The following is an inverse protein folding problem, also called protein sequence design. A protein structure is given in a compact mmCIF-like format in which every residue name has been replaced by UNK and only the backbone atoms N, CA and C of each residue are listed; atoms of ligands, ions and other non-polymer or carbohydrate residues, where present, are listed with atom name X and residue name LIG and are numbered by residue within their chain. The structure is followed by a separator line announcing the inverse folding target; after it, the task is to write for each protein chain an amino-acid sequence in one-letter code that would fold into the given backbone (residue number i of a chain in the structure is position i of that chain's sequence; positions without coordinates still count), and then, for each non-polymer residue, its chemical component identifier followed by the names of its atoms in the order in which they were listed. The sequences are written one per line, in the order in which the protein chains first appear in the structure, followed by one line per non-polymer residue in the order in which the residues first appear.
data_IF_045752074192
#
_entry.id   IF_045752074192
#
_cell.length_a   1.000
_cell.length_b   1.000
_cell.length_c   1.000
_cell.angle_alpha   90.00
_cell.angle_beta   90.00
_cell.angle_gamma   90.00
#
_symmetry.space_group_name_H-M   'P 1'
#
loop_
_entity.id
_entity.type
_entity.pdbx_description
1 polymer ?
#
# COMPACT_ATOMS: atom_id res chain seq x y z
N UNK A 1 3.72 2.34 -3.52
CA UNK A 1 2.79 1.80 -4.32
C UNK A 1 2.42 2.13 -6.00
N UNK A 2 2.29 1.11 -6.70
CA UNK A 2 2.37 0.99 -7.93
C UNK A 2 1.05 0.72 -8.71
N UNK A 3 0.61 1.04 -10.01
CA UNK A 3 -0.31 0.98 -10.45
C UNK A 3 -0.68 1.45 -12.28
N UNK A 4 -1.63 1.18 -13.07
CA UNK A 4 -1.25 1.79 -14.10
C UNK A 4 -1.84 3.40 -14.34
N UNK A 5 -1.22 4.07 -15.04
CA UNK A 5 -1.05 5.49 -15.63
C UNK A 5 -2.38 5.79 -15.47
N UNK A 6 -3.28 7.28 -14.26
CA UNK A 6 -4.55 7.48 -14.52
C UNK A 6 -4.80 6.60 -13.23
N UNK A 7 -4.46 5.92 -12.75
CA UNK A 7 -5.70 4.82 -11.43
C UNK A 7 -5.91 5.44 -10.44
N UNK A 8 -5.38 6.61 -10.14
CA UNK A 8 -5.60 7.15 -9.00
C UNK A 8 -3.89 7.42 -7.97
N UNK A 9 -3.23 7.13 -8.55
CA UNK A 9 -1.65 6.62 -7.33
C UNK A 9 -1.62 8.48 -6.60
N UNK A 10 -1.27 9.70 -7.44
CA UNK A 10 -1.46 10.54 -6.66
C UNK A 10 -2.14 11.22 -6.27
N UNK A 11 -3.48 10.98 -6.31
CA UNK A 11 -4.60 11.73 -5.70
C UNK A 11 -5.08 10.42 -4.25
N UNK A 12 -4.73 9.01 -4.69
CA UNK A 12 -4.40 8.25 -2.69
C UNK A 12 -3.68 8.89 -1.92
N UNK A 13 -2.27 9.41 -2.91
CA UNK A 13 -1.12 9.93 -1.85
C UNK A 13 -1.47 11.41 -0.91
N UNK A 14 -2.18 12.10 -1.97
CA UNK A 14 -2.58 13.47 -1.50
C UNK A 14 -3.97 13.12 -0.27
N UNK A 15 -4.93 11.76 -0.13
CA UNK A 15 -5.32 11.61 0.62
C UNK A 15 -5.02 10.70 1.91
N UNK A 16 -3.39 9.82 1.66
CA UNK A 16 -3.47 9.52 2.90
C UNK A 16 -2.37 10.94 3.61
N UNK A 17 -1.55 11.60 2.92
CA UNK A 17 -0.87 12.96 3.22
C UNK A 17 -1.78 13.86 4.53
N UNK A 18 -2.60 13.97 3.97
CA UNK A 18 -4.23 14.18 4.56
C UNK A 18 -4.32 13.99 5.96
N UNK A 19 -4.31 12.63 6.05
CA UNK A 19 -4.25 11.66 7.01
C UNK A 19 -3.23 11.62 8.44
N UNK A 20 -1.81 12.69 7.82
CA UNK A 20 -0.84 12.53 8.40
C UNK A 20 0.31 11.35 7.87
N UNK A 21 0.63 10.61 6.53
CA UNK A 21 1.64 9.88 6.02
C UNK A 21 2.01 11.02 5.31
N UNK A 22 3.58 10.46 4.88
CA UNK A 22 4.68 11.18 4.28
C UNK A 22 5.06 10.59 2.88
N UNK A 23 5.14 11.62 2.00
CA UNK A 23 5.64 11.23 0.72
C UNK A 23 7.10 11.19 1.00
N UNK A 24 8.01 10.43 -0.11
CA UNK A 24 8.95 10.10 -0.54
C UNK A 24 9.31 10.79 -1.86
N UNK A 25 8.19 10.64 -2.68
CA UNK A 25 7.99 11.54 -4.36
C UNK A 25 6.90 11.08 -5.04
N UNK A 26 6.44 12.09 -5.50
CA UNK A 26 5.70 11.80 -6.50
C UNK A 26 5.84 10.69 -7.64
N UNK A 27 5.10 9.78 -8.74
CA UNK A 27 5.83 8.89 -9.96
C UNK A 27 7.22 8.48 -9.95
N UNK A 28 8.50 8.79 -10.38
CA UNK A 28 9.47 8.27 -10.09
C UNK A 28 10.28 8.07 -8.96
N UNK A 29 10.69 6.73 -7.97
CA UNK A 29 10.97 6.69 -6.92
C UNK A 29 12.42 5.41 -7.37
N UNK A 30 13.49 6.62 -6.58
CA UNK A 30 14.59 5.27 -6.34
C UNK A 30 14.89 4.33 -5.67
N UNK A 31 15.41 3.49 -5.74
CA UNK A 31 16.06 2.20 -5.05
C UNK A 31 17.26 1.73 -5.05
N UNK A 32 17.80 1.76 -3.64
CA UNK A 32 19.14 1.37 -3.32
C UNK A 32 19.15 -0.13 -2.02
N UNK A 33 20.14 -0.91 -2.69
CA UNK A 33 20.33 -2.02 -1.70
C UNK A 33 21.73 -1.77 -1.34
N UNK A 34 20.82 -1.55 0.43
CA UNK A 34 22.15 -1.17 1.01
C UNK A 34 21.48 -2.35 2.68
N UNK A 35 22.74 -3.18 3.13
CA UNK A 35 22.77 -4.06 4.16
C UNK A 35 21.31 -4.86 4.42
N UNK A 36 21.60 -5.49 2.43
CA UNK A 36 19.73 -6.41 2.50
C UNK A 36 18.57 -5.60 2.86
N UNK A 37 18.89 -4.90 2.74
CA UNK A 37 17.49 -3.78 2.66
C UNK A 37 17.46 -3.04 1.38
N UNK A 38 16.43 -2.82 0.91
CA UNK A 38 16.09 -1.72 -0.19
C UNK A 38 15.70 -0.38 0.21
N UNK A 39 16.26 0.48 0.19
CA UNK A 39 16.00 1.74 0.61
C UNK A 39 15.63 2.85 -0.51
N UNK A 40 14.16 3.09 -0.10
CA UNK A 40 13.39 3.97 -1.25
C UNK A 40 14.19 5.78 -0.77
N UNK A 41 14.04 6.18 -2.17
CA UNK A 41 14.29 7.69 -1.85
C UNK A 41 14.02 8.59 -3.24
N UNK A 42 13.74 9.99 -3.06
CA UNK A 42 13.69 10.74 -4.27
C UNK A 42 14.87 10.89 -5.40
N UNK A 43 14.50 10.18 -6.40
CA UNK A 43 15.77 10.30 -7.42
C UNK A 43 16.69 11.81 -7.58
N UNK A 44 15.94 12.32 -7.31
CA UNK A 44 16.15 14.20 -7.73
C UNK A 44 15.45 14.70 -6.46
N UNK A 45 16.16 16.20 -6.34
CA UNK A 45 15.97 16.98 -5.39
C UNK A 45 14.76 18.00 -5.84
N UNK A 46 14.93 18.18 -7.45
CA UNK A 46 13.94 18.80 -8.23
C UNK A 46 12.61 18.53 -8.01
N UNK A 47 11.48 18.94 -7.54
CA UNK A 47 9.97 18.54 -7.84
C UNK A 47 9.90 17.69 -6.79
N UNK A 48 11.05 17.54 -5.59
CA UNK A 48 10.50 16.91 -4.61
C UNK A 48 9.59 17.76 -3.61
N UNK A 49 8.81 17.02 -2.86
CA UNK A 49 7.29 17.63 -2.19
C UNK A 49 6.71 18.25 -3.15
N UNK A 50 6.67 17.65 -4.45
CA UNK A 50 5.28 17.94 -5.00
C UNK A 50 4.79 17.06 -5.69
N UNK A 51 3.60 17.01 -5.60
CA UNK A 51 2.63 16.01 -6.82
C UNK A 51 1.61 16.60 -7.93
N UNK A 52 1.73 15.98 -9.15
CA UNK A 52 1.01 16.30 -10.12
C UNK A 52 -0.31 16.06 -9.55
N UNK A 53 -1.67 16.84 -9.93
CA UNK A 53 -3.14 16.89 -9.58
C UNK A 53 -3.75 16.89 -10.85
N UNK A 54 -4.16 15.75 -11.28
CA UNK A 54 -4.68 16.67 -13.12
C UNK A 54 -6.16 16.97 -12.88
N UNK A 55 -5.97 18.26 -13.78
CA UNK A 55 -7.09 19.33 -13.67
C UNK A 55 -6.62 20.47 -12.92
N UNK A 56 -5.56 20.40 -11.94
CA UNK A 56 -5.50 21.91 -11.09
C UNK A 56 -3.92 21.61 -11.07
N UNK A 57 -2.87 20.76 -10.99
CA UNK A 57 -1.51 21.61 -12.01
C UNK A 57 -0.74 20.57 -10.29
N UNK A 58 0.91 21.08 -10.36
CA UNK A 58 1.79 20.82 -9.54
C UNK A 58 1.03 21.12 -8.07
N UNK A 59 1.09 20.35 -7.31
CA UNK A 59 1.00 21.25 -5.44
C UNK A 59 2.44 21.17 -4.80
N UNK A 60 2.56 22.08 -4.02
CA UNK A 60 3.73 22.16 -3.18
C UNK A 60 3.33 21.75 -2.02
N UNK A 61 3.57 20.06 -1.19
CA UNK A 61 3.19 19.68 -0.11
C UNK A 61 3.40 20.51 1.22
N UNK A 62 4.61 21.03 0.99
CA UNK A 62 5.26 21.68 2.40
C UNK A 62 4.86 23.10 2.46
N UNK A 63 3.83 23.41 1.36
CA UNK A 63 3.15 25.00 1.63
C UNK A 63 2.15 24.91 2.17
N UNK A 64 1.38 23.65 1.47
CA UNK A 64 -0.39 23.09 1.71
C UNK A 64 -0.71 22.38 3.35
N UNK A 65 0.78 21.46 3.24
CA UNK A 65 0.53 20.35 4.79
C UNK A 65 1.68 20.49 5.65
N UNK A 66 2.59 21.56 5.21
CA UNK A 66 3.53 21.53 6.01
C UNK A 66 4.94 20.52 5.90
N UNK A 67 6.28 21.10 6.02
CA UNK A 67 7.67 20.18 5.41
C UNK A 67 7.67 19.25 6.33
N UNK A 68 7.11 18.57 7.37
CA UNK A 68 6.76 17.22 7.76
C UNK A 68 6.31 15.96 6.78
N UNK A 69 5.20 16.67 6.09
CA UNK A 69 4.89 15.43 5.05
C UNK A 69 5.97 15.59 4.22
N UNK A 70 6.94 15.61 4.01
CA UNK A 70 7.62 15.16 3.34
C UNK A 70 9.05 14.18 3.56
N UNK A 71 9.42 12.93 3.33
CA UNK A 71 10.32 12.09 3.70
C UNK A 71 11.56 12.15 2.93
N UNK A 72 12.76 11.92 3.28
CA UNK A 72 14.02 11.55 2.25
C UNK A 72 13.91 10.42 1.62
N UNK A 73 14.18 9.25 2.89
CA UNK A 73 14.30 7.86 2.61
C UNK A 73 13.39 7.20 3.62
N UNK A 74 13.41 5.87 3.47
CA UNK A 74 12.53 4.89 3.88
C UNK A 74 12.68 3.49 3.40
N UNK A 75 13.03 2.58 3.95
CA UNK A 75 13.11 1.05 3.61
C UNK A 75 11.60 0.55 3.02
N UNK A 76 11.51 -0.03 1.71
CA UNK A 76 10.73 -0.65 1.49
C UNK A 76 10.18 -2.01 2.46
N UNK A 77 8.83 -1.48 3.05
CA UNK A 77 8.32 -3.11 3.38
C UNK A 77 7.31 -3.50 2.78
N UNK A 78 6.45 -3.03 1.75
CA UNK A 78 5.53 -4.02 1.30
C UNK A 78 5.58 -3.22 -0.12
N UNK A 79 4.90 -3.50 -1.04
CA UNK A 79 4.25 -3.31 -2.07
C UNK A 79 2.61 -3.49 -2.51
N UNK A 80 1.93 -2.02 -2.60
CA UNK A 80 0.36 -2.09 -2.81
C UNK A 80 0.27 -1.92 -4.59
N UNK A 81 -0.32 -3.19 -5.23
CA UNK A 81 -0.60 -2.84 -6.55
C UNK A 81 -2.18 -2.06 -6.90
N UNK A 82 -1.93 -0.99 -6.77
CA UNK A 82 -3.91 -0.92 -7.81
C UNK A 82 -3.98 -1.20 -8.94
N UNK A 83 -5.11 -2.35 -8.86
CA UNK A 83 -5.30 -2.78 -9.87
C UNK A 83 -7.19 -2.59 -10.33
N UNK A 84 -7.65 -2.64 -11.57
CA UNK A 84 -8.67 -2.22 -11.99
C UNK A 84 -9.94 -3.69 -11.51
N UNK A 85 -10.81 -2.64 -11.11
CA UNK A 85 -12.04 -3.61 -10.25
C UNK A 85 -12.30 -4.92 -11.46
N UNK A 86 -12.26 -5.23 -12.71
CA UNK A 86 -12.44 -6.29 -13.10
C UNK A 86 -12.03 -8.04 -12.75
N UNK A 87 -10.94 -7.48 -11.61
CA UNK A 87 -9.68 -8.67 -11.01
C UNK A 87 -10.53 -9.16 -9.77
N UNK A 88 -11.85 -8.06 -9.47
CA UNK A 88 -12.53 -8.63 -7.92
C UNK A 88 -13.49 -9.82 -8.58
N UNK A 89 -13.95 -9.81 -9.75
CA UNK A 89 -14.50 -11.18 -9.82
C UNK A 89 -13.95 -12.51 -10.07
N UNK A 90 -12.60 -12.06 -10.30
CA UNK A 90 -11.43 -13.66 -9.89
C UNK A 90 -11.32 -13.97 -8.72
N UNK A 91 -11.05 -12.39 -7.45
CA UNK A 91 -10.83 -12.91 -6.47
C UNK A 91 -12.05 -12.68 -5.38
N UNK A 92 -13.19 -12.57 -5.96
CA UNK A 92 -14.52 -13.07 -4.86
C UNK A 92 -14.77 -14.81 -5.32
N UNK A 93 -14.43 -15.34 -6.52
CA UNK A 93 -14.53 -16.86 -6.65
C UNK A 93 -13.61 -17.85 -6.00
N UNK A 94 -11.92 -16.78 -5.87
CA UNK A 94 -11.11 -17.69 -4.81
C UNK A 94 -10.75 -16.38 -3.62
N UNK A 95 -10.95 -16.98 -2.56
CA UNK A 95 -10.29 -16.43 -0.92
C UNK A 95 -9.25 -15.63 -1.35
N UNK A 96 -9.67 -14.81 -0.03
CA UNK A 96 -8.57 -13.98 0.34
C UNK A 96 -6.75 -14.03 0.12
N UNK A 97 -6.39 -14.90 -0.14
CA UNK A 97 -5.15 -15.32 -0.59
C UNK A 97 -4.74 -14.89 -1.88
N UNK A 98 -5.43 -14.95 -2.57
CA UNK A 98 -5.49 -14.36 -4.16
C UNK A 98 -5.05 -13.01 -4.09
N UNK A 99 -4.99 -12.57 -3.23
CA UNK A 99 -4.63 -10.78 -3.30
C UNK A 99 -3.43 -10.26 -2.82
N UNK A 100 -2.58 -11.44 -2.00
CA UNK A 100 -1.12 -11.21 -1.44
C UNK A 100 -0.22 -12.38 -2.06
N UNK A 101 0.63 -11.67 -2.12
CA UNK A 101 2.07 -12.45 -3.02
C UNK A 101 3.26 -12.05 -2.56
N UNK A 102 4.66 -12.51 -3.53
CA UNK A 102 5.62 -11.77 -3.23
C UNK A 102 5.75 -11.07 -4.75
N UNK A 103 6.89 -9.97 -4.35
CA UNK A 103 7.62 -9.21 -5.51
C UNK A 103 8.57 -9.01 -5.63
N UNK A 104 9.66 -9.45 -6.44
CA UNK A 104 11.28 -9.17 -6.11
C UNK A 104 11.22 -7.85 -6.62
N UNK A 105 12.28 -6.78 -5.64
CA UNK A 105 12.54 -5.77 -6.28
C UNK A 105 14.21 -5.77 -5.64
N UNK A 106 15.06 -5.63 -6.48
CA UNK A 106 16.69 -5.46 -6.59
C UNK A 106 17.42 -6.78 -5.76
N UNK A 107 16.66 -8.12 -6.33
CA UNK A 107 16.79 -9.44 -5.56
C UNK A 107 16.49 -9.85 -4.03
N UNK A 108 15.48 -9.16 -3.36
CA UNK A 108 14.65 -9.33 -2.33
C UNK A 108 13.52 -9.21 -2.92
N UNK A 109 12.74 -10.01 -1.52
CA UNK A 109 11.21 -10.62 -1.96
C UNK A 109 10.31 -9.44 -1.09
N UNK A 110 9.51 -8.92 -1.56
CA UNK A 110 8.55 -8.32 -0.67
C UNK A 110 6.79 -8.20 -0.41
N UNK A 111 6.46 -8.07 0.41
CA UNK A 111 4.95 -8.71 0.73
C UNK A 111 4.25 -7.56 -0.70
N UNK A 112 3.89 -8.22 -1.26
CA UNK A 112 2.54 -7.43 -2.57
C UNK A 112 1.53 -7.93 -2.23
N UNK A 113 0.29 -6.78 -2.14
CA UNK A 113 -0.70 -6.86 -1.84
C UNK A 113 -1.22 -5.96 -3.43
N UNK A 114 -2.50 -6.59 -3.73
CA UNK A 114 -3.01 -6.22 -4.67
C UNK A 114 -4.61 -5.89 -4.44
N UNK A 115 -4.95 -4.56 -4.58
CA UNK A 115 -5.83 -3.46 -3.94
C UNK A 115 -6.89 -3.22 -5.48
N UNK A 116 -7.73 -3.67 -5.57
CA UNK A 116 -8.69 -3.26 -6.55
C UNK A 116 -9.32 -2.31 -6.04
N UNK A 117 -9.48 -1.32 -7.70
CA UNK A 117 -9.91 0.64 -7.37
C UNK A 117 -11.30 -0.09 -8.07
N UNK A 118 -12.22 0.47 -6.82
CA UNK A 118 -13.75 0.46 -6.92
C UNK A 118 -14.54 1.92 -6.34
N UNK A 119 -15.36 1.83 -7.06
CA UNK A 119 -16.44 3.16 -6.94
C UNK A 119 -16.97 2.54 -5.64
N UNK A 120 -16.94 3.64 -4.50
CA UNK A 120 -17.32 3.23 -3.14
C UNK A 120 -16.72 2.68 -2.01
N UNK A 121 -15.19 2.41 -2.69
CA UNK A 121 -13.48 2.12 -1.61
C UNK A 121 -12.96 2.95 -1.41
N UNK A 122 -13.21 3.30 0.39
CA UNK A 122 -12.22 3.92 0.97
C UNK A 122 -10.56 3.67 0.29
N UNK A 123 -10.03 3.76 -0.21
CA UNK A 123 -8.12 3.24 -0.41
C UNK A 123 -7.69 3.36 0.07
N UNK A 124 -7.40 4.52 0.71
CA UNK A 124 -6.37 5.30 2.12
C UNK A 124 -7.23 4.39 3.13
N UNK A 125 -8.28 4.05 3.69
CA UNK A 125 -8.45 3.04 4.66
C UNK A 125 -7.84 1.64 4.78
N UNK A 126 -8.16 1.21 3.59
CA UNK A 126 -7.53 0.03 3.22
C UNK A 126 -6.32 0.10 2.80
N UNK A 127 -5.70 1.13 2.30
CA UNK A 127 -3.97 1.39 2.01
C UNK A 127 -3.83 1.27 3.61
N UNK A 128 -4.12 1.65 5.20
CA UNK A 128 -3.84 1.86 6.03
C UNK A 128 -3.73 0.35 7.05
N UNK A 129 -4.88 -0.21 6.56
CA UNK A 129 -5.57 -1.55 7.17
C UNK A 129 -4.26 -2.61 6.85
N UNK A 130 -3.82 -2.72 5.30
CA UNK A 130 -3.07 -3.72 4.79
C UNK A 130 -1.67 -3.69 5.24
N UNK A 131 -1.14 -2.13 5.94
CA UNK A 131 -0.18 -1.58 6.23
C UNK A 131 -0.38 -2.65 7.90
N UNK A 132 -1.04 -2.35 8.10
CA UNK A 132 -1.26 -2.85 9.92
C UNK A 132 -1.41 -4.35 10.09
N UNK A 133 -1.94 -5.07 8.69
CA UNK A 133 -2.16 -6.42 9.00
C UNK A 133 -0.72 -6.97 8.54
N UNK A 134 -0.14 -6.59 7.81
CA UNK A 134 1.12 -6.69 7.16
C UNK A 134 2.02 -6.79 8.44
N UNK A 135 1.87 -5.59 9.22
CA UNK A 135 2.86 -5.74 11.09
C UNK A 135 2.69 -6.78 11.50
N UNK A 136 1.32 -6.85 11.53
CA UNK A 136 0.66 -7.86 12.69
C UNK A 136 1.43 -9.76 12.04
N UNK A 137 1.24 -9.73 10.36
CA UNK A 137 1.80 -10.71 10.47
C UNK A 137 3.51 -10.74 10.71
N UNK A 138 4.32 -9.86 10.73
CA UNK A 138 5.31 -9.98 11.21
C UNK A 138 5.64 -10.44 12.54
N UNK A 139 5.03 -9.85 13.72
CA UNK A 139 4.30 -10.56 14.66
C UNK A 139 4.23 -12.05 15.11
N UNK A 140 3.55 -12.77 14.14
CA UNK A 140 2.89 -13.76 13.55
C UNK A 140 1.58 -14.23 14.06
N UNK A 141 1.09 -12.91 14.04
CA UNK A 141 -0.56 -12.99 14.31
C UNK A 141 -1.10 -12.80 12.85
N UNK A 142 -2.18 -13.78 12.42
CA UNK A 142 -3.34 -13.39 11.03
C UNK A 142 -4.52 -13.40 11.71
N UNK A 143 -5.21 -12.44 11.44
CA UNK A 143 -6.92 -12.44 12.05
C UNK A 143 -7.88 -13.09 11.20
N UNK A 144 -6.91 -13.45 10.09
CA UNK A 144 -8.31 -14.51 9.24
C UNK A 144 -7.84 -15.72 9.79
N UNK A 145 -6.92 -16.22 10.14
CA UNK A 145 -6.50 -17.47 10.56
C UNK A 145 -7.37 -17.77 11.60
N UNK A 146 -7.10 -16.74 12.69
CA UNK A 146 -7.43 -16.35 14.23
C UNK A 146 -9.15 -16.82 13.82
N UNK A 147 -9.71 -16.30 13.03
CA UNK A 147 -11.13 -16.22 12.80
C UNK A 147 -11.86 -17.81 12.66
N UNK A 148 -10.86 -18.40 11.05
CA UNK A 148 -11.23 -19.25 11.08
C UNK A 148 -11.11 -20.72 12.22
N UNK A 149 -10.33 -20.76 12.86
CA UNK A 149 -9.79 -21.27 14.00
C UNK A 149 -11.29 -21.18 15.11
N UNK A 150 -11.53 -20.21 15.25
CA UNK A 150 -12.57 -19.79 16.19
C UNK A 150 -14.00 -20.37 15.82
N UNK A 151 -14.13 -20.39 14.58
CA UNK A 151 -15.24 -20.76 14.11
C UNK A 151 -15.46 -22.33 14.14
N UNK A 152 -14.24 -22.73 13.79
CA UNK A 152 -14.07 -24.41 13.67
C UNK A 152 -13.70 -25.22 14.63
N UNK A 153 -13.70 -24.18 15.89
CA UNK A 153 -14.18 -24.99 17.30
C UNK A 153 -15.68 -24.98 17.85
N UNK A 154 -16.12 -23.67 17.14
CA UNK A 154 -17.60 -23.25 17.88
C UNK A 154 -18.41 -24.29 16.81
N UNK A 155 -18.07 -24.66 15.73
CA UNK A 155 -18.99 -25.59 15.07
C UNK A 155 -18.71 -26.97 15.55
N UNK A 156 -17.44 -27.68 15.96
CA UNK A 156 -17.52 -28.78 16.69
C UNK A 156 -18.15 -28.81 17.89
N UNK A 157 -18.16 -27.57 18.70
CA UNK A 157 -18.61 -28.04 19.97
C UNK A 157 -20.17 -28.09 20.23
N UNK A 158 -20.88 -27.25 18.98
CA UNK A 158 -22.22 -27.54 18.75
C UNK A 158 -22.96 -28.17 18.15
N UNK A 159 -22.08 -29.50 17.87
CA UNK A 159 -22.21 -30.80 17.36
C UNK A 159 -22.57 -31.94 18.73
N UNK A 160 -22.44 -31.72 19.46
CA UNK A 160 -22.73 -32.32 21.03
C UNK A 160 -24.07 -32.38 21.72
#
# INVERSE_FOLDING_TARGET
IIGKSGVGKSELGLELIDRGHRLICDDLVAGQLTDNQVILSAPQEFGRGFIEVRGIGFIDLARFYGSHTICTSKELFLVIQLVDNDMLNIVNQDRLHQLIGEIEILGLKFPHYKLPIGANRNLPVLVELIVKYAIERTKGYDSHQAFIDQQSNFMQQGSE
#
